data_IF_003852374509
#
_entry.id   IF_003852374509
#
_cell.length_a   1.000
_cell.length_b   1.000
_cell.length_c   1.000
_cell.angle_alpha   90.00
_cell.angle_beta   90.00
_cell.angle_gamma   90.00
#
_symmetry.space_group_name_H-M   'P 1'
#
loop_
_entity.id
_entity.type
_entity.pdbx_description
1 polymer ?
#
# COMPACT_ATOMS: atom_id res chain seq x y z
N UNK A 1 -5.09 -11.52 8.70
CA UNK A 1 -4.08 -10.15 9.18
C UNK A 1 -3.17 -10.32 8.87
N UNK A 2 -2.23 -9.37 8.29
CA UNK A 2 -1.27 -10.04 7.97
C UNK A 2 0.08 -9.58 9.00
N UNK A 3 0.94 -10.75 9.36
CA UNK A 3 1.66 -11.10 10.66
C UNK A 3 2.52 -9.60 10.86
N UNK A 4 2.77 -8.76 9.85
CA UNK A 4 3.44 -7.44 9.90
C UNK A 4 2.59 -6.40 10.32
N UNK A 5 1.49 -6.12 10.49
CA UNK A 5 0.65 -5.11 10.25
C UNK A 5 0.06 -5.15 11.73
N UNK A 6 0.70 -4.19 12.82
CA UNK A 6 0.03 -4.03 14.06
C UNK A 6 -1.02 -3.69 14.50
N UNK A 7 -1.45 -3.02 13.53
CA UNK A 7 -3.20 -2.34 14.03
C UNK A 7 -3.38 -1.71 12.49
N UNK A 8 -5.00 -1.60 12.41
CA UNK A 8 -5.02 -0.62 11.54
C UNK A 8 -7.15 0.08 11.81
N UNK A 9 -6.06 1.65 11.89
CA UNK A 9 -7.48 2.42 12.20
C UNK A 9 -8.12 3.01 11.16
N UNK A 10 -9.59 3.37 10.81
CA UNK A 10 -10.32 3.89 10.35
C UNK A 10 -10.23 5.41 11.04
N UNK A 11 -9.92 6.31 10.08
CA UNK A 11 -9.58 7.72 10.71
C UNK A 11 -10.92 8.29 9.83
N UNK A 12 -11.45 7.81 8.82
CA UNK A 12 -12.39 8.78 8.22
C UNK A 12 -13.84 7.79 7.16
N UNK A 13 -14.63 7.61 7.31
CA UNK A 13 -15.60 7.20 6.43
C UNK A 13 -16.54 7.48 6.31
N UNK A 14 -17.29 7.39 4.97
CA UNK A 14 -18.22 8.31 4.51
C UNK A 14 -19.25 7.62 3.68
N UNK A 15 -20.17 7.93 3.43
CA UNK A 15 -21.08 7.11 1.84
C UNK A 15 -21.74 8.07 1.29
N UNK A 16 -21.46 8.21 -0.32
CA UNK A 16 -22.37 9.49 -1.05
C UNK A 16 -23.75 8.78 -1.09
N UNK A 17 -24.91 10.02 -0.77
CA UNK A 17 -25.92 9.41 -0.65
C UNK A 17 -26.43 9.87 -2.10
N UNK A 18 -26.07 10.47 -3.57
CA UNK A 18 -25.94 10.24 -4.87
C UNK A 18 -25.54 9.02 -5.35
N UNK A 19 -24.78 8.29 -5.11
CA UNK A 19 -23.55 6.91 -5.79
C UNK A 19 -23.81 6.25 -5.05
N UNK A 20 -24.08 6.05 -4.01
CA UNK A 20 -23.63 5.35 -2.86
C UNK A 20 -22.50 4.83 -2.85
N UNK A 21 -21.22 5.29 -3.12
CA UNK A 21 -20.25 4.99 -3.31
C UNK A 21 -19.63 5.04 -1.31
N UNK A 22 -19.06 4.31 -0.73
CA UNK A 22 -18.23 3.80 0.39
C UNK A 22 -17.01 4.65 0.12
N UNK A 23 -16.67 5.34 0.68
CA UNK A 23 -15.37 5.71 1.05
C UNK A 23 -15.09 5.59 2.50
N UNK A 24 -13.68 4.62 2.41
CA UNK A 24 -13.16 5.19 3.65
C UNK A 24 -11.24 5.38 3.94
N UNK A 25 -10.98 6.08 4.78
CA UNK A 25 -9.69 5.95 5.01
C UNK A 25 -9.26 5.41 5.96
N UNK A 26 -8.02 4.61 5.48
CA UNK A 26 -7.36 4.03 7.24
C UNK A 26 -5.89 4.35 7.47
N UNK A 27 -5.52 4.12 8.52
CA UNK A 27 -3.98 4.08 9.11
C UNK A 27 -3.43 3.05 9.37
N UNK A 28 -2.38 2.10 8.58
CA UNK A 28 -2.14 0.56 8.81
C UNK A 28 -0.30 1.41 9.44
N UNK A 29 -0.45 0.76 11.06
CA UNK A 29 1.07 0.52 11.36
C UNK A 29 1.43 -0.70 11.27
N UNK A 30 2.56 -0.61 10.90
CA UNK A 30 3.40 -2.46 10.12
C UNK A 30 4.58 -2.12 11.20
N UNK A 31 4.80 -3.74 11.60
CA UNK A 31 6.47 -3.99 12.15
C UNK A 31 6.99 -3.31 10.86
N UNK A 32 8.38 -3.04 11.35
CA UNK A 32 9.56 -2.98 10.03
C UNK A 32 10.05 -3.88 9.30
N UNK A 33 9.64 -3.94 8.10
CA UNK A 33 10.00 -5.13 7.30
C UNK A 33 11.17 -5.25 6.75
N UNK A 34 12.25 -3.78 6.93
CA UNK A 34 13.45 -3.72 6.12
C UNK A 34 14.20 -4.96 6.83
N UNK A 35 15.00 -5.57 6.14
CA UNK A 35 16.42 -6.45 6.23
C UNK A 35 17.43 -5.57 7.77
N UNK A 36 17.29 -6.61 8.44
CA UNK A 36 18.45 -6.34 9.93
C UNK A 36 19.66 -5.51 9.11
N UNK A 37 20.13 -6.39 7.79
CA UNK A 37 21.36 -5.66 7.95
C UNK A 37 21.32 -4.21 7.45
N UNK A 38 20.31 -3.77 5.98
CA UNK A 38 19.71 -2.51 5.92
C UNK A 38 19.50 -1.38 6.81
N UNK A 39 19.27 -2.12 8.11
CA UNK A 39 18.85 -0.89 9.21
C UNK A 39 20.37 -0.74 10.15
N UNK A 40 21.03 -0.92 9.42
CA UNK A 40 22.12 -0.45 10.21
C UNK A 40 22.25 0.91 9.37
N UNK A 41 21.70 1.63 8.53
CA UNK A 41 21.51 3.21 8.25
C UNK A 41 20.69 3.41 8.97
N UNK A 42 21.40 4.65 9.91
CA UNK A 42 20.10 4.72 10.73
C UNK A 42 18.66 5.59 9.78
N UNK A 43 18.98 6.09 8.68
CA UNK A 43 17.44 6.54 8.10
C UNK A 43 16.24 5.28 7.80
N UNK A 44 17.06 4.02 7.86
CA UNK A 44 15.98 3.34 7.81
C UNK A 44 15.58 2.43 8.98
N UNK A 45 16.85 2.41 10.05
CA UNK A 45 15.76 2.04 11.46
C UNK A 45 14.92 2.83 12.19
N UNK A 46 13.35 2.73 11.56
CA UNK A 46 12.57 3.18 12.51
C UNK A 46 11.50 2.22 13.06
N UNK A 47 11.30 2.75 14.16
CA UNK A 47 9.81 2.10 15.07
C UNK A 47 8.71 0.79 13.93
N UNK A 48 8.36 1.31 13.16
CA UNK A 48 7.40 1.24 12.20
C UNK A 48 7.22 1.72 11.55
N UNK A 49 6.68 1.16 9.80
CA UNK A 49 5.84 1.61 8.82
C UNK A 49 4.65 2.35 9.08
N UNK A 50 4.20 3.56 8.58
CA UNK A 50 2.73 3.80 8.68
C UNK A 50 2.78 3.87 7.36
N UNK A 51 1.86 3.31 6.86
CA UNK A 51 0.95 3.59 5.29
C UNK A 51 -0.61 4.21 5.40
N UNK A 52 -0.88 5.21 4.56
CA UNK A 52 -2.39 5.47 4.87
C UNK A 52 -3.10 4.94 3.43
N UNK A 53 -4.14 4.50 3.83
CA UNK A 53 -4.85 4.13 2.64
C UNK A 53 -6.31 4.56 2.34
N UNK A 54 -6.70 4.83 1.05
CA UNK A 54 -7.94 5.70 0.75
C UNK A 54 -8.80 4.11 -0.04
N UNK A 55 -9.96 3.99 0.46
CA UNK A 55 -10.32 3.09 -1.00
C UNK A 55 -12.24 3.29 -1.02
N UNK A 56 -12.23 3.28 -2.15
CA UNK A 56 -13.48 3.95 -2.87
C UNK A 56 -14.62 2.19 -3.28
N UNK A 57 -15.40 2.17 -2.40
CA UNK A 57 -16.30 0.90 -2.62
C UNK A 57 -17.37 0.99 -3.49
N UNK A 58 -18.01 0.74 -4.72
CA UNK A 58 -19.23 0.68 -5.35
C UNK A 58 -19.72 -0.45 -5.51
N UNK A 59 -20.88 -0.95 -4.85
CA UNK A 59 -21.49 -2.12 -4.54
C UNK A 59 -22.72 -2.25 -5.86
N UNK A 60 -23.39 -1.17 -6.44
CA UNK A 60 -23.51 -1.31 -7.44
C UNK A 60 -22.91 -1.90 -8.86
N UNK A 61 -21.75 -1.02 -8.71
CA UNK A 61 -21.02 -1.76 -9.93
C UNK A 61 -19.87 -2.19 -9.48
N UNK A 62 -20.26 -3.55 -8.59
CA UNK A 62 -19.01 -4.24 -7.98
C UNK A 62 -17.66 -4.04 -8.46
N UNK A 63 -17.67 -3.00 -8.26
CA UNK A 63 -15.62 -2.54 -8.05
C UNK A 63 -15.81 -1.71 -6.52
N UNK A 64 -14.23 -1.84 -6.51
CA UNK A 64 -13.14 -1.34 -5.49
C UNK A 64 -12.11 -0.56 -5.87
N UNK A 65 -11.79 0.56 -5.58
CA UNK A 65 -9.86 1.47 -5.89
C UNK A 65 -9.57 1.27 -4.69
N UNK A 66 -8.44 1.46 -4.63
CA UNK A 66 -7.70 1.13 -3.20
C UNK A 66 -6.76 1.97 -3.77
N UNK A 67 -6.12 3.16 -3.14
CA UNK A 67 -5.02 3.96 -3.01
C UNK A 67 -4.44 3.81 -1.68
N UNK A 68 -2.74 3.12 -1.79
CA UNK A 68 -1.73 3.44 -0.83
C UNK A 68 -0.56 4.07 -0.68
N UNK A 69 -0.19 5.00 0.13
CA UNK A 69 0.90 5.35 0.40
C UNK A 69 1.51 5.26 2.18
N UNK A 70 3.00 5.33 1.59
CA UNK A 70 3.63 5.26 2.94
C UNK A 70 3.93 7.10 3.36
N UNK A 71 3.90 6.82 4.66
CA UNK A 71 3.48 7.73 5.51
C UNK A 71 5.07 8.38 6.05
N UNK A 72 5.72 6.72 5.48
CA UNK A 72 7.32 6.62 6.66
C UNK A 72 8.35 7.55 5.36
N UNK A 73 9.30 7.42 5.72
CA UNK A 73 10.32 7.84 4.76
C UNK A 73 9.95 9.03 3.79
N UNK A 74 8.58 9.36 3.67
CA UNK A 74 8.76 10.91 2.36
C UNK A 74 9.62 11.67 2.00
N UNK A 75 10.52 12.13 3.18
CA UNK A 75 11.39 12.63 2.68
C UNK A 75 12.41 12.11 1.85
N UNK A 76 12.71 10.81 1.76
CA UNK A 76 13.81 10.21 1.28
C UNK A 76 13.01 9.50 -0.14
N UNK A 77 11.79 8.92 0.18
CA UNK A 77 11.29 8.14 -0.66
C UNK A 77 9.81 7.90 -0.87
N UNK A 78 8.77 8.10 -1.68
CA UNK A 78 7.29 8.53 -2.29
C UNK A 78 7.24 7.09 -2.36
N UNK A 79 6.54 5.69 -1.88
CA UNK A 79 5.95 4.93 -1.80
C UNK A 79 4.30 4.93 -2.09
N UNK A 80 3.86 4.79 -3.51
CA UNK A 80 2.70 5.01 -3.59
C UNK A 80 1.92 3.14 -4.50
N UNK A 81 0.63 2.52 -3.75
CA UNK A 81 -0.10 2.02 -4.65
C UNK A 81 -1.44 2.19 -4.94
N UNK A 82 -1.74 1.84 -6.19
CA UNK A 82 -3.02 2.09 -6.57
C UNK A 82 -3.73 0.34 -6.89
N UNK A 83 -4.77 0.14 -6.69
CA UNK A 83 -5.39 -1.29 -7.12
C UNK A 83 -6.80 -1.23 -7.50
N UNK A 84 -7.02 -2.10 -8.06
CA UNK A 84 -8.70 -2.29 -8.17
C UNK A 84 -9.11 -3.66 -8.11
N UNK A 85 -10.10 -3.34 -7.90
CA UNK A 85 -11.04 -5.01 -7.61
C UNK A 85 -12.27 -4.73 -8.77
N UNK A 86 -12.64 -5.66 -9.62
CA UNK A 86 -13.54 -5.34 -10.41
C UNK A 86 -14.35 -7.04 -10.79
N UNK A 87 -15.71 -7.47 -10.85
CA UNK A 87 -16.31 -8.40 -12.11
C UNK A 87 -15.36 -8.34 -12.66
N UNK A 88 -15.10 -9.41 -13.19
CA UNK A 88 -14.44 -9.95 -14.19
C UNK A 88 -14.97 -10.30 -15.75
N UNK A 89 -14.37 -9.59 -16.94
CA UNK A 89 -15.19 -9.78 -17.97
C UNK A 89 -15.25 -11.08 -18.62
N UNK A 90 -14.44 -11.98 -18.10
CA UNK A 90 -14.48 -13.47 -18.88
C UNK A 90 -15.88 -14.25 -17.72
N UNK A 91 -15.44 -13.88 -16.61
CA UNK A 91 -16.60 -15.28 -15.79
C UNK A 91 -17.15 -13.73 -14.67
N UNK A 92 -18.38 -13.80 -14.56
CA UNK A 92 -19.02 -13.41 -13.57
C UNK A 92 -18.95 -13.23 -12.04
N UNK A 93 -18.15 -14.82 -11.77
CA UNK A 93 -18.01 -15.08 -10.94
C UNK A 93 -16.93 -14.91 -10.09
N UNK A 94 -16.11 -14.30 -10.91
CA UNK A 94 -14.82 -13.86 -10.46
C UNK A 94 -14.61 -12.55 -10.32
N UNK A 95 -13.52 -12.15 -9.56
CA UNK A 95 -12.84 -10.74 -9.52
C UNK A 95 -11.85 -10.41 -9.89
N UNK A 96 -11.48 -9.83 -10.98
CA UNK A 96 -10.23 -9.14 -11.47
C UNK A 96 -9.72 -8.44 -10.68
N UNK A 97 -8.43 -8.40 -10.20
CA UNK A 97 -7.80 -7.77 -9.48
C UNK A 97 -6.19 -7.38 -10.27
N UNK A 98 -6.31 -5.93 -10.14
CA UNK A 98 -5.26 -5.05 -11.10
C UNK A 98 -4.92 -3.91 -9.98
N UNK A 99 -3.17 -4.31 -9.65
CA UNK A 99 -2.27 -3.49 -8.88
C UNK A 99 -1.08 -3.05 -9.50
N UNK A 100 -1.05 -1.65 -9.26
CA UNK A 100 0.00 -1.06 -9.88
C UNK A 100 0.57 -0.10 -8.72
N UNK A 101 2.24 -0.63 -8.39
CA UNK A 101 3.12 0.06 -7.30
C UNK A 101 4.27 0.75 -8.07
N UNK A 102 4.27 2.22 -7.37
CA UNK A 102 5.37 3.02 -7.86
C UNK A 102 6.01 3.47 -6.33
N UNK A 103 7.76 3.15 -6.89
CA UNK A 103 8.15 3.89 -5.52
C UNK A 103 8.92 5.08 -6.35
N UNK A 104 9.46 6.00 -5.77
CA UNK A 104 10.16 7.26 -5.97
C UNK A 104 11.24 7.53 -5.23
N UNK A 105 12.47 7.67 -5.46
CA UNK A 105 13.76 8.17 -4.71
C UNK A 105 13.68 9.41 -4.83
N UNK A 106 13.77 10.15 -3.76
CA UNK A 106 14.19 11.52 -4.00
C UNK A 106 15.33 11.93 -2.83
N UNK A 107 16.55 12.28 -3.17
CA UNK A 107 17.62 12.54 -3.35
C UNK A 107 18.41 11.30 -2.60
N UNK A 108 19.13 10.56 -3.37
CA UNK A 108 20.58 9.76 -3.02
C UNK A 108 21.43 9.31 -3.89
N UNK A 109 22.50 9.60 -4.40
CA UNK A 109 23.69 9.21 -5.00
C UNK A 109 23.89 7.63 -4.56
N UNK A 110 24.86 7.55 -3.29
CA UNK A 110 25.29 6.05 -3.16
C UNK A 110 24.13 5.11 -2.38
N UNK A 111 23.11 5.88 -2.00
CA UNK A 111 22.27 4.31 -1.37
C UNK A 111 20.82 4.14 -2.64
N UNK A 112 20.99 4.81 -4.01
CA UNK A 112 20.09 3.96 -4.62
C UNK A 112 20.24 2.52 -4.73
N UNK A 113 21.44 1.32 -4.58
CA UNK A 113 21.04 0.51 -4.92
C UNK A 113 20.69 -0.29 -3.34
N UNK A 114 20.92 0.26 -2.34
CA UNK A 114 19.95 -0.18 -1.15
C UNK A 114 18.31 0.09 -1.20
N UNK A 115 17.93 0.97 -1.41
CA UNK A 115 16.76 1.76 -2.02
C UNK A 115 16.49 0.72 -3.14
N UNK A 116 16.49 0.46 -4.55
CA UNK A 116 16.37 -0.48 -5.28
C UNK A 116 15.97 -2.02 -4.74
N UNK A 117 17.08 -2.29 -3.68
CA UNK A 117 16.86 -3.63 -3.31
C UNK A 117 15.53 -3.79 -2.51
N UNK A 118 15.31 -2.50 -1.41
CA UNK A 118 14.48 -2.37 -0.88
C UNK A 118 12.85 -2.24 -1.62
N UNK A 119 13.05 -1.65 -2.75
CA UNK A 119 11.56 -1.82 -3.71
C UNK A 119 11.43 -2.35 -4.40
N UNK A 120 12.69 -3.73 -4.90
CA UNK A 120 12.35 -4.82 -5.38
C UNK A 120 11.61 -5.91 -4.30
N UNK A 121 12.23 -5.59 -2.69
CA UNK A 121 11.73 -6.72 -1.76
C UNK A 121 10.22 -6.06 -1.68
N UNK A 122 9.95 -4.93 -1.40
CA UNK A 122 8.17 -4.40 -1.03
C UNK A 122 7.29 -4.45 -2.05
N UNK A 123 7.92 -4.52 -3.30
CA UNK A 123 6.88 -5.09 -4.43
C UNK A 123 6.85 -6.57 -4.88
N UNK A 124 7.54 -7.23 -4.56
CA UNK A 124 7.85 -8.38 -4.64
C UNK A 124 7.01 -9.41 -3.19
N UNK A 125 7.07 -8.73 -2.28
CA UNK A 125 6.41 -9.21 -1.10
C UNK A 125 5.23 -8.54 -1.16
N UNK A 126 4.49 -7.72 -1.16
CA UNK A 126 3.44 -6.73 -1.73
C UNK A 126 2.47 -8.30 -2.69
N UNK A 127 2.95 -7.97 -3.87
CA UNK A 127 2.52 -9.05 -4.85
C UNK A 127 2.04 -10.34 -4.57
N UNK A 128 3.30 -10.89 -4.02
CA UNK A 128 3.02 -12.45 -3.36
C UNK A 128 1.99 -12.64 -2.55
N UNK A 129 1.53 -11.61 -1.06
CA UNK A 129 1.21 -12.03 -0.05
C UNK A 129 -0.63 -11.98 -0.60
N UNK A 130 -0.91 -11.69 -1.78
CA UNK A 130 -2.36 -11.74 -2.40
C UNK A 130 -2.56 -12.67 -3.37
N UNK A 131 -2.10 -13.61 -3.37
CA UNK A 131 -1.88 -15.27 -3.78
C UNK A 131 -2.43 -15.96 -2.71
#
# INVERSE_FOLDING_TARGET
MDKNVVSVNIVEEKKDESTGIIYRKRIAICRNVVPEILRKVSILKVPSIQLEEESWLNLQERNMAIRSHCLTWTQYASMKEESVFRESMENPNWTEFTQRGRISITGAGFLNCILETFASTFLRQGAQKMK
#
